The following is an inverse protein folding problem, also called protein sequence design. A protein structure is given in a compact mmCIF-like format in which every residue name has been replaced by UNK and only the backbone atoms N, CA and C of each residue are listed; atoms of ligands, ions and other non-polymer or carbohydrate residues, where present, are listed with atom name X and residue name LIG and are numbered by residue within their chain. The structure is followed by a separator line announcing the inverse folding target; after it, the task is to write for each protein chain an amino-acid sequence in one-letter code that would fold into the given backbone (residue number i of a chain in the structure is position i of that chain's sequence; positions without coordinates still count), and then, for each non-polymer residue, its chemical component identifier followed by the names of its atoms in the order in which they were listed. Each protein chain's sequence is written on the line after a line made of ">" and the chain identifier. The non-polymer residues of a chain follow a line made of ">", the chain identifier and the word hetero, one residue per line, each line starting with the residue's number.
data_IF_887055171585
#
_entry.id   IF_887055171585
#
_cell.length_a   1.000
_cell.length_b   1.000
_cell.length_c   1.000
_cell.angle_alpha   90.00
_cell.angle_beta   90.00
_cell.angle_gamma   90.00
#
_symmetry.space_group_name_H-M   'P 1'
#
loop_
_entity.id
_entity.type
_entity.pdbx_description
1 polymer ?
#
# COMPACT_ATOMS: atom_id res chain seq x y z
N UNK A 1 -29.50 -0.26 -2.43
CA UNK A 1 -29.20 1.23 -2.79
C UNK A 1 -27.41 0.93 -2.80
N UNK A 2 -26.91 1.11 -4.00
CA UNK A 2 -25.55 0.51 -4.72
C UNK A 2 -24.24 1.14 -3.68
N UNK A 3 -23.10 0.60 -4.03
CA UNK A 3 -21.77 1.38 -3.45
C UNK A 3 -21.26 0.53 -2.46
N UNK A 4 -20.56 -0.66 -3.05
CA UNK A 4 -19.71 -1.53 -2.32
C UNK A 4 -18.40 -1.06 -3.37
N UNK A 5 -18.07 -1.42 -4.03
CA UNK A 5 -17.01 -0.84 -4.89
C UNK A 5 -16.40 0.37 -4.97
N UNK A 6 -17.61 1.50 -5.09
CA UNK A 6 -16.57 3.00 -5.09
C UNK A 6 -15.95 3.34 -3.95
N UNK A 7 -15.99 3.01 -2.71
CA UNK A 7 -15.40 3.46 -1.50
C UNK A 7 -13.76 3.22 -1.85
N UNK A 8 -13.71 1.75 -1.83
CA UNK A 8 -12.43 1.47 -2.74
C UNK A 8 -11.37 2.22 -2.94
N UNK A 9 -12.14 2.73 -4.87
CA UNK A 9 -11.95 3.78 -5.95
C UNK A 9 -11.40 4.82 -5.70
N UNK A 10 -12.60 5.60 -4.82
CA UNK A 10 -12.78 6.78 -4.20
C UNK A 10 -11.08 7.22 -3.34
N UNK A 11 -10.95 5.94 -2.10
CA UNK A 11 -10.12 6.45 -1.52
C UNK A 11 -8.54 5.89 -1.72
N UNK A 12 -8.38 4.63 -3.08
CA UNK A 12 -7.23 5.01 -3.51
C UNK A 12 -7.20 6.20 -4.46
N UNK A 13 -7.76 7.32 -4.84
CA UNK A 13 -8.01 7.94 -5.79
C UNK A 13 -7.45 9.50 -4.82
N UNK A 14 -8.35 9.23 -3.64
CA UNK A 14 -7.61 9.90 -2.43
C UNK A 14 -6.27 9.61 -2.18
N UNK A 15 -5.40 8.72 -2.00
CA UNK A 15 -4.28 8.45 -1.78
C UNK A 15 -3.07 9.06 -2.57
N UNK A 16 -3.98 8.52 -3.91
CA UNK A 16 -3.13 9.07 -4.79
C UNK A 16 -2.59 10.73 -5.15
N UNK A 17 -3.53 11.37 -5.10
CA UNK A 17 -3.80 12.70 -4.78
C UNK A 17 -2.69 13.37 -4.40
N UNK A 18 -3.21 12.60 -3.26
CA UNK A 18 -2.27 13.18 -1.41
C UNK A 18 -0.73 12.22 -1.65
N UNK A 19 -0.06 11.32 -2.43
CA UNK A 19 1.23 11.00 -2.35
C UNK A 19 1.75 11.89 -3.74
N UNK A 20 1.05 12.16 -4.77
CA UNK A 20 1.39 13.57 -5.17
C UNK A 20 1.31 14.57 -5.22
N UNK A 21 1.11 15.38 -4.30
CA UNK A 21 1.15 16.76 -3.62
C UNK A 21 1.95 16.46 -3.08
N UNK A 22 2.31 15.40 -2.18
CA UNK A 22 3.72 15.54 -0.87
C UNK A 22 5.00 15.59 -2.11
N UNK A 23 4.97 14.79 -3.32
CA UNK A 23 5.87 14.59 -3.54
C UNK A 23 7.20 14.54 -2.91
N UNK A 24 6.67 12.97 -2.21
CA UNK A 24 7.83 12.09 -1.25
C UNK A 24 8.83 11.33 -2.16
N UNK A 25 8.32 11.13 -3.55
CA UNK A 25 9.08 10.61 -4.20
C UNK A 25 8.63 10.02 -6.05
N UNK A 26 9.38 9.47 -6.68
CA UNK A 26 8.79 9.04 -7.80
C UNK A 26 7.59 7.74 -7.65
N UNK A 27 5.98 8.37 -8.39
CA UNK A 27 5.31 6.77 -8.20
C UNK A 27 5.13 6.10 -9.02
N UNK A 28 5.45 4.90 -8.93
CA UNK A 28 5.11 3.89 -10.09
C UNK A 28 4.06 3.06 -9.48
N UNK A 29 4.09 2.50 -10.96
CA UNK A 29 2.80 1.05 -11.07
C UNK A 29 3.64 0.02 -11.25
N UNK A 30 2.99 -0.92 -10.63
CA UNK A 30 3.49 -2.61 -10.49
C UNK A 30 2.61 -3.77 -11.04
N UNK A 31 3.00 -4.57 -12.02
CA UNK A 31 2.02 -5.74 -12.37
C UNK A 31 2.98 -6.71 -12.53
N UNK A 32 3.12 -8.07 -11.94
CA UNK A 32 3.24 -9.38 -12.36
C UNK A 32 2.62 -10.40 -13.76
N UNK A 33 2.70 -10.59 -14.90
CA UNK A 33 2.48 -11.27 -15.78
C UNK A 33 1.21 -12.42 -15.06
N UNK A 34 1.59 -13.11 -14.00
CA UNK A 34 0.34 -13.58 -13.10
C UNK A 34 -0.29 -13.19 -12.36
N UNK A 35 -0.82 -11.22 -13.02
CA UNK A 35 -2.04 -10.47 -12.45
C UNK A 35 -2.04 -9.95 -11.32
N UNK A 36 -1.05 -10.42 -10.81
CA UNK A 36 -0.57 -9.62 -8.86
C UNK A 36 -0.37 -8.29 -9.39
N UNK A 37 -1.22 -7.31 -8.62
CA UNK A 37 -0.79 -5.79 -8.32
C UNK A 37 -0.76 -5.60 -7.16
N UNK A 38 0.54 -4.00 -7.22
CA UNK A 38 0.22 -3.12 -6.01
C UNK A 38 -0.46 -2.12 -6.83
N UNK A 39 -1.33 -1.25 -5.58
CA UNK A 39 -1.73 -0.24 -5.88
C UNK A 39 -0.93 1.17 -6.58
N UNK A 40 0.12 1.67 -5.52
CA UNK A 40 1.08 1.75 -5.59
C UNK A 40 2.84 1.47 -5.55
N UNK A 41 3.46 2.16 -6.02
CA UNK A 41 5.43 1.76 -6.05
C UNK A 41 5.73 3.22 -5.76
N UNK A 42 6.42 3.84 -4.61
CA UNK A 42 7.19 5.01 -4.68
C UNK A 42 8.42 3.81 -4.37
N UNK A 43 9.15 5.26 -5.63
CA UNK A 43 10.95 5.27 -5.72
C UNK A 43 11.48 6.76 -4.66
N UNK A 44 12.06 6.09 -3.80
CA UNK A 44 12.93 7.27 -2.71
C UNK A 44 13.92 7.01 -2.81
N UNK A 45 14.88 7.65 -3.86
CA UNK A 45 16.22 7.88 -3.82
C UNK A 45 16.00 6.16 -4.61
N UNK A 46 17.20 5.45 -4.21
CA UNK A 46 17.75 3.98 -4.79
C UNK A 46 16.84 3.13 -3.72
N UNK A 47 15.68 3.16 -3.06
CA UNK A 47 14.60 2.84 -2.33
C UNK A 47 13.64 2.26 -3.05
N UNK A 48 12.81 1.18 -3.28
CA UNK A 48 11.12 1.24 -3.29
C UNK A 48 10.97 0.64 -2.21
N UNK A 49 9.39 1.22 -2.16
CA UNK A 49 8.66 1.11 -1.19
C UNK A 49 6.99 0.81 -1.64
N UNK A 50 6.04 -0.23 -1.29
CA UNK A 50 5.09 -0.56 -1.80
C UNK A 50 3.89 -0.17 -0.81
N UNK A 51 2.89 0.28 -1.47
CA UNK A 51 1.86 1.13 -0.79
C UNK A 51 0.78 0.36 -1.20
N UNK A 52 -0.16 -0.50 -0.17
CA UNK A 52 -1.42 -0.41 -0.55
C UNK A 52 -2.52 -0.31 0.48
N UNK A 53 -3.46 0.07 -0.36
CA UNK A 53 -4.70 0.45 -0.04
C UNK A 53 -5.87 -0.42 0.43
N UNK A 54 -6.17 -0.40 2.01
CA UNK A 54 -7.13 -1.47 2.75
C UNK A 54 -8.02 -1.05 2.88
N UNK A 55 -9.28 -0.43 2.72
CA UNK A 55 -9.74 0.42 3.69
C UNK A 55 -11.22 -0.42 4.28
N UNK A 56 -10.83 -1.40 5.03
CA UNK A 56 -11.74 -2.33 5.77
C UNK A 56 -10.88 -2.11 7.10
N UNK A 57 -12.19 -2.59 8.09
CA UNK A 57 -11.31 -2.85 9.17
C UNK A 57 -10.34 -3.92 9.25
N UNK A 58 -9.48 -4.04 10.57
CA UNK A 58 -8.62 -4.72 10.71
C UNK A 58 -8.67 -5.60 12.05
N UNK A 59 -8.27 -6.68 12.31
CA UNK A 59 -8.91 -7.35 13.88
C UNK A 59 -7.15 -7.70 14.13
N UNK A 60 -6.15 -7.97 12.92
CA UNK A 60 -4.76 -7.98 13.28
C UNK A 60 -4.25 -7.64 11.44
N UNK A 61 -2.99 -7.47 11.96
CA UNK A 61 -2.19 -7.28 10.24
C UNK A 61 -2.21 -8.20 9.28
N UNK A 62 -2.76 -7.26 8.42
CA UNK A 62 -2.18 -8.98 7.00
C UNK A 62 -2.30 -7.98 6.50
N UNK A 63 -1.22 -8.88 5.02
CA UNK A 63 -1.20 -8.32 3.89
C UNK A 63 -1.49 -9.03 2.70
N UNK A 64 -1.77 -8.83 1.78
CA UNK A 64 -2.26 -9.36 0.46
C UNK A 64 -1.18 -10.38 -0.24
N UNK A 65 -1.29 -11.38 -1.16
CA UNK A 65 -0.76 -12.23 -1.85
C UNK A 65 0.51 -11.43 -2.61
N UNK A 66 -0.40 -10.56 -3.30
CA UNK A 66 0.53 -9.09 -4.46
C UNK A 66 1.20 -8.85 -3.30
N UNK A 67 1.13 -8.36 -2.05
CA UNK A 67 2.09 -7.25 -1.34
C UNK A 67 3.34 -8.12 -1.01
N UNK A 68 3.19 -9.63 -0.58
CA UNK A 68 4.27 -10.67 -0.08
C UNK A 68 4.93 -10.45 -1.53
N UNK A 69 4.50 -11.14 -3.15
CA UNK A 69 4.97 -11.49 -3.99
C UNK A 69 5.99 -10.17 -4.10
N UNK A 70 5.34 -8.96 -4.25
CA UNK A 70 6.31 -7.72 -4.31
C UNK A 70 7.79 -7.46 -3.15
N UNK A 71 7.34 -7.81 -2.15
CA UNK A 71 8.75 -7.96 -1.24
C UNK A 71 9.31 -9.07 -1.37
N UNK A 72 8.86 -10.01 -1.56
CA UNK A 72 10.07 -11.11 -1.89
C UNK A 72 11.08 -10.71 -2.70
N UNK A 73 10.24 -10.43 -3.94
CA UNK A 73 10.98 -9.89 -5.81
C UNK A 73 12.09 -8.64 -5.32
N UNK A 74 11.74 -8.09 -4.44
CA UNK A 74 12.46 -6.41 -4.38
C UNK A 74 13.11 -6.07 -3.17
N UNK A 75 12.32 -7.02 -1.83
CA UNK A 75 13.48 -7.19 -0.51
C UNK A 75 13.21 -5.70 0.00
N UNK A 76 12.16 -5.01 -0.48
CA UNK A 76 12.32 -3.26 0.83
C UNK A 76 12.76 -3.15 1.88
N UNK A 77 13.26 -2.13 2.35
CA UNK A 77 13.70 -2.10 3.86
C UNK A 77 12.44 -1.48 4.16
N UNK A 78 11.24 -1.27 3.81
CA UNK A 78 10.00 -0.50 4.32
C UNK A 78 8.27 -0.47 3.53
N UNK A 79 7.52 -0.44 4.03
CA UNK A 79 6.62 -1.07 3.29
C UNK A 79 5.22 -0.58 3.82
N UNK A 80 4.51 0.29 3.23
CA UNK A 80 3.14 0.83 4.00
C UNK A 80 1.59 0.44 3.23
N UNK A 81 1.10 -0.01 4.44
CA UNK A 81 -0.56 -0.33 4.16
C UNK A 81 -1.76 0.73 4.64
N UNK A 82 -2.44 1.40 4.16
CA UNK A 82 -3.38 2.20 4.80
C UNK A 82 -4.38 1.82 5.05
N UNK A 83 -5.05 1.63 6.05
CA UNK A 83 -6.27 1.05 6.28
C UNK A 83 -7.48 2.20 6.64
N UNK A 84 -8.68 1.59 7.36
CA UNK A 84 -9.71 2.34 7.15
C UNK A 84 -8.91 3.17 8.85
N UNK A 85 -9.03 2.66 10.14
CA UNK A 85 -8.69 2.59 11.36
C UNK A 85 -8.18 1.88 12.23
N UNK A 86 -7.03 1.03 11.44
CA UNK A 86 -6.01 0.53 12.03
C UNK A 86 -4.73 1.19 12.03
N UNK A 87 -4.03 0.76 13.23
CA UNK A 87 -2.83 0.94 13.31
C UNK A 87 -1.97 -0.23 13.66
N UNK A 88 -0.95 -0.29 13.14
CA UNK A 88 -0.04 -1.45 13.59
C UNK A 88 1.23 -1.53 12.83
N UNK A 89 2.31 -2.53 13.33
CA UNK A 89 3.93 -2.94 12.39
C UNK A 89 3.50 -4.23 12.60
N UNK A 90 4.31 -4.62 11.62
CA UNK A 90 4.23 -6.37 11.43
C UNK A 90 5.80 -6.24 10.82
N UNK A 91 6.49 -7.74 10.55
CA UNK A 91 7.72 -7.67 9.49
C UNK A 91 7.53 -9.13 8.78
N UNK A 92 7.28 -8.95 7.50
CA UNK A 92 7.90 -10.29 6.73
C UNK A 92 8.92 -9.55 5.63
N UNK A 93 10.01 -10.81 5.94
CA UNK A 93 10.71 -11.56 4.61
C UNK A 93 12.23 -9.97 5.35
N UNK A 94 12.21 -9.74 6.38
CA UNK A 94 12.68 -8.23 6.74
C UNK A 94 12.40 -6.98 6.37
N UNK A 95 11.46 -6.90 5.58
CA UNK A 95 10.81 -5.77 5.46
C UNK A 95 10.01 -5.16 6.70
N UNK A 96 9.99 -3.84 7.19
CA UNK A 96 9.43 -3.65 8.44
C UNK A 96 7.69 -3.02 7.15
N UNK A 97 6.64 -3.69 7.74
CA UNK A 97 5.55 -2.61 7.49
C UNK A 97 4.91 -2.10 8.11
N UNK A 98 4.20 -1.15 7.83
CA UNK A 98 3.47 -0.16 9.44
C UNK A 98 2.26 -0.38 8.67
N UNK A 99 1.37 -0.12 9.18
CA UNK A 99 -0.05 0.03 9.06
C UNK A 99 -0.86 1.33 9.31
N UNK A 100 -1.40 2.31 8.56
CA UNK A 100 -1.84 3.53 9.44
C UNK A 100 -3.15 3.91 8.63
N UNK A 101 -4.01 4.47 9.72
CA UNK A 101 -5.24 5.31 8.85
C UNK A 101 -5.09 6.13 7.53
N UNK A 102 -5.93 5.77 6.79
CA UNK A 102 -5.98 6.47 5.69
C UNK A 102 -5.54 8.44 5.75
N UNK A 103 -6.55 8.76 6.59
CA UNK A 103 -6.73 10.06 6.86
C UNK A 103 -5.20 10.49 7.71
N UNK A 104 -4.07 9.73 7.87
CA UNK A 104 -2.76 10.27 8.14
C UNK A 104 -1.42 10.45 6.80
N UNK A 105 -2.27 10.16 6.33
CA UNK A 105 -1.34 10.24 4.47
C UNK A 105 -1.99 11.70 3.66
#
# INVERSE_FOLDING_TARGET
>A
MENRVDKGEIVENFVLNQLLIRDVGKLNYWRTLGKAEMDFVLTIGDEVMPVEVKYMNFKKPKISKSFKSFISAYEPKRALVLTKDFWGKTKFNGTKIAFVPVYYI
#
